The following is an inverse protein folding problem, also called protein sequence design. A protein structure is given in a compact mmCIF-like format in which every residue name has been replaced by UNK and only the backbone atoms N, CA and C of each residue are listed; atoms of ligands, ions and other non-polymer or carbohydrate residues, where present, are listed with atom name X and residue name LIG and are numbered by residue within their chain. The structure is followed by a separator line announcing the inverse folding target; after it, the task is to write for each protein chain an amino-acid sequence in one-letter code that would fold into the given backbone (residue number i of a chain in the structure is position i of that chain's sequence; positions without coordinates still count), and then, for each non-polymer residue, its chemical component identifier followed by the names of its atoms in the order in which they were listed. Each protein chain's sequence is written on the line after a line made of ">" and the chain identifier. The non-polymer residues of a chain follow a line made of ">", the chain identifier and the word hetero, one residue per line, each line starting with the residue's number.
data_IF_662075109616
#
_entry.id   IF_662075109616
#
_cell.length_a   1.000
_cell.length_b   1.000
_cell.length_c   1.000
_cell.angle_alpha   90.00
_cell.angle_beta   90.00
_cell.angle_gamma   90.00
#
_symmetry.space_group_name_H-M   'P 1'
#
loop_
_entity.id
_entity.type
_entity.pdbx_description
1 polymer ?
#
# COMPACT_ATOMS: atom_id res chain seq x y z
N UNK A 1 -8.22 22.70 -10.67
CA UNK A 1 -9.10 21.78 -10.49
C UNK A 1 -8.47 20.29 -11.22
N UNK A 2 -7.23 20.36 -10.76
CA UNK A 2 -6.35 19.54 -11.49
C UNK A 2 -5.85 18.21 -10.73
N UNK A 3 -5.48 18.30 -9.56
CA UNK A 3 -4.61 17.31 -8.11
C UNK A 3 -5.71 16.21 -8.36
N UNK A 4 -7.12 15.75 -8.65
CA UNK A 4 -7.48 15.14 -7.77
C UNK A 4 -7.36 13.74 -9.14
N UNK A 5 -6.82 14.06 -10.24
CA UNK A 5 -6.63 12.79 -11.43
C UNK A 5 -6.10 12.20 -11.25
N UNK A 6 -4.56 12.32 -10.55
CA UNK A 6 -3.45 11.72 -10.19
C UNK A 6 -2.99 10.96 -9.35
N UNK A 7 -3.76 10.92 -8.45
CA UNK A 7 -4.01 10.28 -6.68
C UNK A 7 -5.01 9.05 -6.60
N UNK A 8 -5.28 9.33 -7.51
CA UNK A 8 -6.31 7.57 -7.82
C UNK A 8 -6.33 6.43 -8.84
N UNK A 9 -5.49 6.48 -9.36
CA UNK A 9 -5.30 5.70 -10.84
C UNK A 9 -4.83 4.64 -10.19
N UNK A 10 -3.86 4.44 -9.38
CA UNK A 10 -2.60 3.59 -9.25
C UNK A 10 -2.23 2.63 -8.06
N UNK A 11 -2.95 3.38 -6.83
CA UNK A 11 -3.03 2.49 -5.63
C UNK A 11 -3.10 0.89 -5.16
N UNK A 12 -3.81 0.38 -6.31
CA UNK A 12 -4.51 -1.21 -6.35
C UNK A 12 -4.34 -1.92 -7.56
N UNK A 13 -2.97 -1.62 -8.34
CA UNK A 13 -2.30 -2.72 -8.92
C UNK A 13 -1.70 -3.90 -8.13
N UNK A 14 -2.54 -4.78 -8.82
CA UNK A 14 -2.24 -6.18 -7.56
C UNK A 14 -2.13 -6.25 -6.26
N UNK A 15 -3.32 -6.10 -5.45
CA UNK A 15 -3.80 -6.65 -4.52
C UNK A 15 -2.84 -6.15 -2.96
N UNK A 16 -2.95 -4.39 -3.37
CA UNK A 16 -2.35 -4.22 -1.95
C UNK A 16 -0.67 -4.34 -2.63
N UNK A 17 -0.20 -4.44 -3.45
CA UNK A 17 1.32 -4.80 -3.91
C UNK A 17 1.90 -5.93 -2.94
N UNK A 18 1.48 -6.92 -1.93
CA UNK A 18 1.96 -7.68 -0.84
C UNK A 18 3.01 -8.29 -1.45
N UNK A 19 3.37 -9.50 -2.61
CA UNK A 19 4.54 -10.08 -2.18
C UNK A 19 5.69 -8.79 -2.43
N UNK A 20 5.43 -7.62 -3.40
CA UNK A 20 6.71 -7.02 -3.69
C UNK A 20 7.08 -5.72 -2.05
N UNK A 21 5.70 -5.43 -1.60
CA UNK A 21 5.55 -4.50 -0.27
C UNK A 21 6.69 -5.68 0.74
N UNK A 22 6.18 -6.87 0.84
CA UNK A 22 7.26 -7.74 1.67
C UNK A 22 9.00 -7.84 1.32
N UNK A 23 9.03 -7.81 -0.01
CA UNK A 23 10.63 -8.21 -0.19
C UNK A 23 10.79 -6.40 -0.16
N UNK A 24 10.50 -5.30 -0.15
CA UNK A 24 10.89 -4.12 -0.01
C UNK A 24 11.26 -3.71 1.51
N UNK A 25 10.11 -4.37 2.23
CA UNK A 25 10.46 -4.57 3.71
C UNK A 25 11.22 -5.20 4.26
N UNK A 26 11.97 -6.56 3.60
CA UNK A 26 13.12 -6.95 4.04
C UNK A 26 14.08 -6.30 3.25
N UNK A 27 14.92 -5.95 2.65
CA UNK A 27 15.90 -4.91 2.05
C UNK A 27 15.60 -3.69 2.72
N UNK A 28 14.68 -2.92 3.23
CA UNK A 28 14.92 -1.70 4.72
C UNK A 28 15.17 -2.78 5.81
N UNK A 29 14.79 -3.38 6.25
CA UNK A 29 15.42 -4.02 7.32
C UNK A 29 17.01 -4.23 7.20
N UNK A 30 17.82 -4.92 6.33
CA UNK A 30 18.68 -4.91 5.60
C UNK A 30 19.74 -3.61 5.56
N UNK A 31 18.80 -2.55 4.84
CA UNK A 31 19.74 -1.20 4.35
C UNK A 31 19.58 -0.12 5.38
N UNK A 32 18.54 -0.22 5.78
CA UNK A 32 17.83 0.75 7.15
C UNK A 32 17.58 1.98 6.34
N UNK A 33 17.54 1.95 4.94
CA UNK A 33 17.52 3.53 4.33
C UNK A 33 16.57 3.17 2.86
N UNK A 34 15.82 3.90 2.97
CA UNK A 34 14.61 3.76 1.36
C UNK A 34 15.11 4.44 0.40
N UNK A 35 16.25 5.18 -0.15
CA UNK A 35 17.06 5.52 -0.99
C UNK A 35 17.67 4.24 -1.61
N UNK A 36 18.75 3.32 -1.03
CA UNK A 36 18.91 2.46 -1.40
C UNK A 36 18.01 1.36 -1.75
N UNK A 37 16.96 0.99 -0.43
CA UNK A 37 16.08 0.06 -0.94
C UNK A 37 15.33 0.49 -2.31
N UNK A 38 15.06 1.39 -2.83
CA UNK A 38 14.56 1.44 -4.08
C UNK A 38 16.08 1.38 -5.34
N UNK A 39 16.90 1.59 -5.27
CA UNK A 39 18.21 1.48 -5.91
C UNK A 39 18.29 0.38 -6.10
N UNK A 40 18.10 -0.35 -5.24
CA UNK A 40 18.90 -1.98 -5.22
C UNK A 40 17.21 -2.97 -5.83
N UNK A 41 16.08 -2.21 -5.60
CA UNK A 41 14.96 -3.11 -5.99
C UNK A 41 14.60 -3.32 -7.77
N UNK A 42 14.91 -1.75 -8.06
CA UNK A 42 15.31 -1.57 -9.36
C UNK A 42 16.21 -2.38 -10.11
N UNK A 43 17.25 -2.72 -9.49
CA UNK A 43 18.41 -3.51 -9.98
C UNK A 43 18.23 -4.52 -10.28
N UNK A 44 17.45 -5.33 -9.26
CA UNK A 44 16.73 -6.77 -8.87
C UNK A 44 15.71 -6.90 -9.65
N UNK A 45 14.60 -5.62 -10.48
CA UNK A 45 13.36 -6.02 -10.89
C UNK A 45 12.94 -6.42 -9.77
N UNK A 46 12.41 -6.31 -8.62
CA UNK A 46 11.74 -6.71 -7.52
C UNK A 46 9.96 -6.96 -8.43
N UNK A 47 9.46 -5.84 -9.20
CA UNK A 47 8.17 -6.09 -9.37
C UNK A 47 7.86 -7.26 -10.91
N UNK A 48 9.15 -7.29 -11.15
CA UNK A 48 9.09 -8.47 -12.58
C UNK A 48 8.79 -7.60 -13.65
N UNK A 49 8.73 -6.47 -13.76
CA UNK A 49 8.06 -5.51 -14.66
C UNK A 49 9.10 -5.05 -16.39
N UNK A 50 8.74 -5.57 -16.96
CA UNK A 50 9.48 -5.30 -18.71
C UNK A 50 10.09 -4.27 -18.65
N UNK A 51 9.57 -3.16 -18.46
CA UNK A 51 9.49 -2.01 -19.29
C UNK A 51 9.96 -1.35 -17.42
N UNK A 52 11.32 -0.38 -17.68
CA UNK A 52 12.33 0.70 -16.26
C UNK A 52 11.20 1.50 -15.95
N UNK A 53 10.27 2.25 -16.60
CA UNK A 53 9.19 3.07 -16.32
C UNK A 53 7.92 2.47 -15.71
N UNK A 54 7.68 1.48 -16.21
CA UNK A 54 6.79 0.71 -15.02
C UNK A 54 7.32 0.32 -13.69
N UNK A 55 8.62 -0.19 -13.90
CA UNK A 55 9.10 -0.76 -12.77
C UNK A 55 9.32 0.13 -11.61
N UNK A 56 9.94 1.54 -11.75
CA UNK A 56 9.83 2.53 -11.17
C UNK A 56 8.76 3.10 -10.31
N UNK A 57 7.54 3.45 -11.15
CA UNK A 57 6.11 3.35 -10.66
C UNK A 57 5.95 2.54 -9.89
N UNK A 58 6.19 0.86 -9.53
CA UNK A 58 5.76 -0.06 -9.03
C UNK A 58 6.58 0.18 -7.69
N UNK A 59 7.91 0.19 -7.62
CA UNK A 59 8.44 0.53 -6.25
C UNK A 59 8.19 1.89 -5.97
N UNK A 60 8.02 3.26 -6.55
CA UNK A 60 8.00 4.35 -5.96
C UNK A 60 6.46 3.92 -5.28
N UNK A 61 5.96 3.64 -5.91
CA UNK A 61 4.11 3.28 -4.83
C UNK A 61 4.26 2.83 -3.67
N UNK A 62 5.21 1.56 -3.55
CA UNK A 62 4.95 0.65 -2.76
C UNK A 62 5.82 1.29 -1.59
N UNK A 63 7.19 1.75 -1.61
CA UNK A 63 8.02 2.61 -0.99
C UNK A 63 6.93 3.98 -0.40
N UNK A 64 6.02 4.73 -0.95
CA UNK A 64 5.99 5.59 -0.29
C UNK A 64 4.83 5.45 0.44
N UNK A 65 4.02 4.28 0.30
CA UNK A 65 3.09 3.53 0.63
C UNK A 65 3.68 3.31 2.36
N UNK A 66 4.80 2.29 2.05
CA UNK A 66 5.44 1.17 3.44
C UNK A 66 6.28 2.97 4.30
N UNK A 67 6.75 4.09 3.50
CA UNK A 67 7.13 4.92 4.60
C UNK A 67 6.33 5.36 5.18
N UNK A 68 5.13 5.29 5.70
CA UNK A 68 3.85 5.45 6.45
C UNK A 68 3.71 4.82 7.51
N UNK A 69 4.79 3.88 7.58
CA UNK A 69 4.73 2.47 8.33
C UNK A 69 5.67 2.82 9.67
N UNK A 70 5.34 2.89 10.87
CA UNK A 70 6.20 3.05 11.69
C UNK A 70 7.73 2.38 12.21
N UNK A 71 8.02 2.15 12.48
CA UNK A 71 9.88 1.24 12.56
C UNK A 71 9.35 -0.45 13.16
N UNK A 72 8.17 -0.03 13.83
CA UNK A 72 7.67 -1.30 14.88
C UNK A 72 7.25 -1.65 14.05
N UNK A 73 5.78 -1.40 13.53
CA UNK A 73 5.10 -2.04 12.23
C UNK A 73 5.57 -2.71 11.35
N UNK A 74 6.49 -2.06 10.59
CA UNK A 74 7.78 -2.81 9.64
C UNK A 74 8.79 -4.21 9.84
N UNK A 75 8.92 -3.97 11.38
CA UNK A 75 9.33 -5.09 12.27
C UNK A 75 8.80 -6.16 12.75
N UNK A 76 7.57 -5.95 12.82
CA UNK A 76 6.47 -6.98 13.17
C UNK A 76 5.72 -7.60 11.44
N UNK A 77 6.36 -6.97 10.58
CA UNK A 77 5.73 -7.63 9.09
C UNK A 77 6.07 -8.86 9.01
N UNK A 78 7.05 -9.22 9.31
CA UNK A 78 7.35 -10.90 9.00
C UNK A 78 7.00 -11.64 9.79
N UNK A 79 6.40 -11.03 10.88
CA UNK A 79 5.93 -12.25 12.03
C UNK A 79 4.60 -12.20 12.11
N UNK A 80 3.59 -11.90 11.27
CA UNK A 80 2.16 -11.56 10.70
C UNK A 80 2.06 -12.28 9.52
N UNK A 81 0.43 -13.04 10.25
CA UNK A 81 -0.08 -14.16 9.14
C UNK A 81 -0.53 -13.13 7.74
N UNK A 82 -0.66 -13.69 6.99
CA UNK A 82 -1.36 -13.30 5.56
C UNK A 82 -2.52 -11.97 5.29
N UNK A 83 -3.40 -11.89 6.57
CA UNK A 83 -3.93 -11.46 6.79
C UNK A 83 -3.91 -10.28 7.43
N UNK A 84 -2.82 -10.21 8.93
CA UNK A 84 -2.83 -9.04 9.55
C UNK A 84 -1.48 -8.65 8.68
N UNK A 85 -0.69 -8.85 7.56
CA UNK A 85 -0.37 -8.23 6.53
C UNK A 85 -1.25 -7.33 5.65
N UNK A 86 -2.32 -7.89 4.88
CA UNK A 86 -2.98 -7.75 4.24
C UNK A 86 -3.87 -5.86 5.05
N UNK A 87 -3.79 -6.22 6.66
CA UNK A 87 -4.47 -5.39 6.87
C UNK A 87 -3.29 -4.65 7.45
N UNK A 88 -2.18 -4.66 7.76
CA UNK A 88 -1.42 -3.93 7.65
C UNK A 88 -1.02 -2.50 6.66
N UNK A 89 -0.86 -3.19 5.25
CA UNK A 89 -0.71 -2.89 4.13
C UNK A 89 -1.85 -2.19 3.52
N UNK A 90 -3.38 -2.24 3.88
CA UNK A 90 -4.66 -1.71 3.98
C UNK A 90 -4.25 -0.39 4.50
N UNK A 91 -3.59 -0.37 6.03
CA UNK A 91 -3.33 1.21 6.72
C UNK A 91 -2.66 1.68 6.27
N UNK A 92 -1.31 1.01 5.71
CA UNK A 92 -0.43 1.79 5.22
C UNK A 92 -1.79 3.03 3.77
N UNK A 93 -1.90 2.53 3.18
CA UNK A 93 -2.84 2.84 1.71
C UNK A 93 -3.47 4.14 2.06
N UNK A 94 -4.48 3.72 3.30
CA UNK A 94 -5.05 4.81 4.24
C UNK A 94 -4.55 5.83 4.88
N UNK A 95 -3.58 5.60 5.39
CA UNK A 95 -2.31 6.60 5.64
C UNK A 95 -1.62 7.53 3.96
N UNK A 96 -1.66 6.69 3.44
CA UNK A 96 -0.99 7.78 2.15
C UNK A 96 -1.84 7.68 0.95
N UNK A 97 -3.33 7.16 1.12
CA UNK A 97 -4.78 7.75 0.46
C UNK A 97 -5.60 8.66 1.10
N UNK A 98 -5.90 9.60 0.85
CA UNK A 98 -7.23 10.15 1.68
C UNK A 98 -8.06 9.62 1.18
N UNK A 99 -8.35 9.60 -0.16
CA UNK A 99 -9.34 8.59 -0.59
C UNK A 99 -10.02 7.10 -0.04
N UNK A 100 -9.09 6.29 -0.22
CA UNK A 100 -8.73 5.19 0.53
C UNK A 100 -9.34 5.37 2.20
N UNK A 101 -8.41 6.43 3.03
CA UNK A 101 -9.23 6.65 3.98
C UNK A 101 -10.71 6.86 4.35
N UNK A 102 -10.97 8.42 3.63
CA UNK A 102 -12.27 8.25 3.33
C UNK A 102 -13.54 7.28 3.58
N UNK A 103 -13.01 6.64 2.75
CA UNK A 103 -13.99 5.59 2.11
C UNK A 103 -14.24 4.10 2.71
N UNK A 104 -12.86 3.76 3.71
CA UNK A 104 -12.60 3.14 4.87
C UNK A 104 -13.53 3.42 5.77
N UNK A 105 -13.17 4.97 6.57
CA UNK A 105 -14.00 5.11 7.40
C UNK A 105 -15.59 5.36 7.50
N UNK A 106 -16.19 5.71 6.23
CA UNK A 106 -17.43 5.48 6.39
C UNK A 106 -18.20 4.30 5.74
N UNK A 107 -17.15 3.70 5.66
CA UNK A 107 -17.80 2.01 5.60
C UNK A 107 -17.66 1.61 6.89
N UNK A 108 -17.06 1.75 7.71
CA UNK A 108 -16.28 0.87 9.43
C UNK A 108 -17.49 1.76 10.08
N UNK A 109 -17.98 3.18 10.00
CA UNK A 109 -19.43 3.59 10.36
C UNK A 109 -20.39 3.05 10.42
N UNK A 110 -20.74 2.97 8.76
CA UNK A 110 -22.39 2.48 7.61
C UNK A 110 -21.93 0.95 8.86
N UNK A 111 -21.06 -0.02 8.62
CA UNK A 111 -21.16 -1.33 9.44
C UNK A 111 -21.30 -1.23 10.82
N UNK A 112 -20.81 -0.46 11.74
CA UNK A 112 -20.67 -0.28 13.04
C UNK A 112 -22.59 0.14 13.91
N UNK A 113 -22.83 1.43 12.92
CA UNK A 113 -24.24 2.40 13.32
C UNK A 113 -25.09 1.69 12.52
N UNK A 114 -24.97 0.82 11.53
CA UNK A 114 -26.58 0.53 10.66
C UNK A 114 -26.58 -0.83 10.76
N UNK A 115 -25.39 -1.79 11.14
CA UNK A 115 -25.19 -3.31 10.81
C UNK A 115 -25.22 -3.43 9.28
N UNK A 116 -24.73 -2.45 8.40
CA UNK A 116 -24.83 -3.04 7.19
C UNK A 116 -23.74 -3.58 7.02
N UNK A 117 -24.00 -4.95 6.56
CA UNK A 117 -22.78 -6.05 6.21
C UNK A 117 -22.24 -5.75 4.57
N UNK A 118 -22.99 -5.41 3.63
CA UNK A 118 -23.08 -5.28 2.19
C UNK A 118 -22.23 -3.83 2.16
N UNK A 119 -21.84 -4.01 1.17
CA UNK A 119 -21.01 -2.97 0.28
C UNK A 119 -21.36 -2.81 -1.12
N UNK A 120 -21.84 -1.91 -0.99
CA UNK A 120 -22.63 -1.70 -3.20
C UNK A 120 -22.04 -0.31 -3.71
N UNK A 121 -22.46 -0.44 -4.97
CA UNK A 121 -21.80 0.85 -5.69
C UNK A 121 -22.46 1.82 -5.19
N UNK A 122 -24.05 1.77 -4.81
CA UNK A 122 -24.65 2.76 -4.79
C UNK A 122 -24.17 3.59 -3.23
N UNK A 123 -22.92 3.14 -2.18
CA UNK A 123 -22.76 3.32 -1.32
C UNK A 123 -21.49 4.55 -1.71
N UNK A 124 -20.91 4.56 -2.79
CA UNK A 124 -20.09 5.34 -3.54
C UNK A 124 -20.41 6.44 -4.56
N UNK A 125 -21.66 6.77 -4.66
CA UNK A 125 -22.49 7.95 -5.75
C UNK A 125 -22.93 9.14 -4.39
#
# INVERSE_FOLDING_TARGET
>A
MELDKISIRRSMIDALMGPLCAELIKLFLSLNDWDKVRDEALHLNLPQKDTKSSRQRYIREAVWRLKTLSLPEIRAFSGFTPEERKMLLWIALCRSNRLAAACGMKLFNEYLNYGKNVVSVIDYN
#
